data_IF_201364785598
#
_entry.id   IF_201364785598
#
_cell.length_a   1.000
_cell.length_b   1.000
_cell.length_c   1.000
_cell.angle_alpha   90.00
_cell.angle_beta   90.00
_cell.angle_gamma   90.00
#
_symmetry.space_group_name_H-M   'P 1'
#
loop_
_entity.id
_entity.type
_entity.pdbx_description
1 polymer ?
#
# COMPACT_ATOMS: atom_id res chain seq x y z
N UNK A 1 3.16 -14.95 -3.61
CA UNK A 1 2.75 -13.69 -2.67
C UNK A 1 3.28 -12.79 -4.13
N UNK A 2 2.10 -12.20 -3.48
CA UNK A 2 1.80 -10.36 -3.82
C UNK A 2 2.91 -9.68 -3.26
N UNK A 3 3.56 -9.26 -4.46
CA UNK A 3 4.88 -7.95 -3.91
C UNK A 3 4.15 -6.12 -4.54
N UNK A 4 4.21 -5.50 -3.44
CA UNK A 4 4.20 -4.31 -3.41
C UNK A 4 4.95 -2.97 -2.94
N UNK A 5 5.57 -2.00 -4.01
CA UNK A 5 6.34 -1.27 -3.36
C UNK A 5 5.34 -0.25 -3.10
N UNK A 6 5.96 0.65 -1.90
CA UNK A 6 5.37 2.11 -1.10
C UNK A 6 4.86 3.07 -2.76
N UNK A 7 3.86 3.22 -2.28
CA UNK A 7 3.00 3.78 -4.00
C UNK A 7 3.48 5.22 -3.95
N UNK A 8 3.33 6.33 -3.05
CA UNK A 8 4.08 7.33 -2.91
C UNK A 8 5.73 7.21 -3.37
N UNK A 9 6.60 6.66 -2.03
CA UNK A 9 8.33 6.73 -2.75
C UNK A 9 8.99 5.30 -3.31
N UNK A 10 8.02 4.45 -3.35
CA UNK A 10 8.76 3.55 -3.85
C UNK A 10 9.96 2.43 -3.03
N UNK A 11 10.41 3.22 -1.68
CA UNK A 11 11.86 3.10 -0.99
C UNK A 11 11.78 1.64 -0.56
N UNK A 12 10.32 1.23 -0.09
CA UNK A 12 10.20 -0.11 0.67
C UNK A 12 9.51 -0.97 -0.35
N UNK A 13 9.47 -2.32 -0.02
CA UNK A 13 8.94 -3.43 -0.99
C UNK A 13 8.43 -4.42 -0.21
N UNK A 14 6.75 -4.67 0.28
CA UNK A 14 6.62 -5.70 0.73
C UNK A 14 6.10 -7.24 -0.07
N UNK A 15 6.06 -7.92 0.95
CA UNK A 15 5.57 -9.54 0.24
C UNK A 15 3.94 -9.68 1.19
N UNK A 16 3.06 -10.01 0.86
CA UNK A 16 1.93 -10.22 1.67
C UNK A 16 0.93 -10.99 1.25
N UNK A 17 0.29 -12.21 1.62
CA UNK A 17 -0.85 -12.74 1.18
C UNK A 17 -2.34 -12.16 0.74
N UNK A 18 -2.37 -11.27 1.95
CA UNK A 18 -3.64 -10.43 1.78
C UNK A 18 -3.49 -9.24 1.89
N UNK A 19 -4.75 -8.46 1.77
CA UNK A 19 -3.90 -7.12 1.85
C UNK A 19 -4.37 -6.36 2.99
N UNK A 20 -4.99 -7.14 4.30
CA UNK A 20 -4.46 -6.51 5.21
C UNK A 20 -2.99 -6.78 6.13
N UNK A 21 -2.47 -7.95 5.47
CA UNK A 21 -0.94 -8.03 5.71
C UNK A 21 -0.62 -7.07 5.43
N UNK A 22 -0.75 -6.73 3.73
CA UNK A 22 -0.02 -5.98 3.24
C UNK A 22 -0.02 -4.33 3.86
N UNK A 23 -1.42 -4.38 4.34
CA UNK A 23 -1.42 -2.92 5.16
C UNK A 23 -0.56 -2.89 6.67
N UNK A 24 -0.72 -3.65 7.61
CA UNK A 24 0.29 -3.66 8.44
C UNK A 24 1.73 -3.50 8.20
N UNK A 25 2.54 -4.30 7.46
CA UNK A 25 3.78 -4.34 6.96
C UNK A 25 4.36 -2.37 6.29
N UNK A 26 3.04 -1.93 5.57
CA UNK A 26 3.19 -0.84 5.11
C UNK A 26 3.30 0.13 6.01
N UNK A 27 2.25 0.34 6.89
CA UNK A 27 1.70 1.44 7.99
C UNK A 27 3.08 2.28 8.90
N UNK A 28 3.87 1.57 8.88
CA UNK A 28 5.15 2.17 9.95
C UNK A 28 6.00 2.58 9.04
N UNK A 29 6.32 2.25 7.74
CA UNK A 29 6.61 3.38 6.93
C UNK A 29 5.97 4.58 6.46
N UNK A 30 4.46 4.16 6.45
CA UNK A 30 3.65 5.65 6.10
C UNK A 30 3.84 6.34 7.43
N UNK A 31 3.59 5.79 8.63
CA UNK A 31 3.55 6.68 9.88
C UNK A 31 4.98 7.71 9.83
N UNK A 32 6.43 7.02 9.44
CA UNK A 32 7.84 7.39 9.20
C UNK A 32 7.90 8.09 8.48
N UNK A 33 7.26 7.79 6.98
CA UNK A 33 7.99 9.00 5.53
C UNK A 33 6.57 9.43 5.13
N UNK A 34 5.71 9.22 5.23
CA UNK A 34 4.92 9.84 4.69
C UNK A 34 3.33 10.19 5.35
N UNK A 35 3.96 10.27 6.86
CA UNK A 35 3.20 10.91 8.10
C UNK A 35 1.49 11.95 7.42
N UNK A 36 2.06 12.78 6.65
CA UNK A 36 1.16 13.88 6.03
C UNK A 36 -0.10 12.81 5.40
N UNK A 37 -0.14 11.66 4.52
CA UNK A 37 -0.79 10.83 3.96
C UNK A 37 -1.85 10.54 5.04
N UNK A 38 -1.32 10.04 6.15
CA UNK A 38 -1.84 9.32 6.98
C UNK A 38 -2.47 10.22 7.99
N UNK A 39 -2.06 10.80 8.68
CA UNK A 39 -2.89 12.11 9.39
C UNK A 39 -3.82 13.01 8.98
N UNK A 40 -4.15 12.96 7.75
CA UNK A 40 -5.30 13.36 7.37
C UNK A 40 -4.85 15.34 7.38
N UNK A 41 -3.43 15.02 7.77
CA UNK A 41 -3.09 16.75 7.02
C UNK A 41 -2.23 17.08 5.62
N UNK A 42 -2.76 16.16 5.13
CA UNK A 42 -2.33 16.09 3.33
C UNK A 42 -3.79 16.41 2.42
N UNK A 43 -3.83 17.60 1.59
CA UNK A 43 -4.80 17.89 0.78
C UNK A 43 -6.01 16.44 0.45
N UNK A 44 -5.26 15.24 0.85
CA UNK A 44 -6.52 14.78 0.10
C UNK A 44 -6.53 13.32 1.80
N UNK A 45 -8.14 13.24 1.73
CA UNK A 45 -8.83 12.55 2.39
C UNK A 45 -8.13 11.11 2.68
N UNK A 46 -7.59 10.37 3.79
CA UNK A 46 -7.20 9.54 4.28
C UNK A 46 -8.16 8.19 3.58
N UNK A 47 -9.59 8.40 3.54
CA UNK A 47 -10.28 7.36 2.36
C UNK A 47 -9.85 7.28 1.19
N UNK A 48 -8.88 8.06 0.54
CA UNK A 48 -8.68 8.51 -0.81
C UNK A 48 -7.48 7.32 -0.81
N UNK A 49 -6.55 7.85 0.19
CA UNK A 49 -5.39 7.02 0.18
C UNK A 49 -5.76 5.39 0.42
N UNK A 50 -6.97 5.25 1.11
CA UNK A 50 -7.13 3.51 1.47
C UNK A 50 -7.61 3.24 0.08
N UNK A 51 -8.28 3.91 -0.58
CA UNK A 51 -8.91 3.10 -1.42
C UNK A 51 -7.73 2.97 -3.21
N UNK A 52 -7.11 4.11 -3.01
CA UNK A 52 -5.84 3.75 -4.03
C UNK A 52 -4.87 2.56 -3.51
N UNK A 53 -4.36 2.04 -2.08
CA UNK A 53 -3.58 1.17 -1.64
C UNK A 53 -4.77 -0.40 -2.10
N UNK A 54 -6.00 -0.13 -1.82
CA UNK A 54 -6.30 -1.56 -2.08
C UNK A 54 -6.76 -1.70 -3.51
N UNK A 55 -7.01 -0.78 -4.27
CA UNK A 55 -6.46 -0.77 -5.66
C UNK A 55 -5.14 -1.57 -6.13
N UNK A 56 -4.16 -0.53 -6.02
CA UNK A 56 -2.97 -1.37 -6.41
C UNK A 56 -2.35 -2.66 -5.51
N UNK A 57 -2.81 -2.64 -4.36
CA UNK A 57 -2.87 -4.12 -3.95
C UNK A 57 -3.64 -5.21 -4.86
N UNK A 58 -4.96 -5.16 -5.39
CA UNK A 58 -5.38 -5.95 -6.07
C UNK A 58 -4.81 -5.98 -7.24
N UNK A 59 -4.75 -4.94 -8.20
CA UNK A 59 -3.46 -5.09 -9.38
C UNK A 59 -2.82 -6.43 -9.31
N UNK A 60 -1.86 -6.07 -8.17
CA UNK A 60 -0.01 -6.93 -8.38
C UNK A 60 -1.27 -8.49 -7.70
N UNK A 61 -2.11 -8.75 -6.89
CA UNK A 61 -2.75 -9.86 -6.59
C UNK A 61 -3.40 -10.63 -7.92
N UNK A 62 -3.85 -9.69 -8.63
CA UNK A 62 -4.29 -10.63 -10.18
C UNK A 62 -3.22 -11.20 -10.80
N UNK A 63 -2.26 -9.86 -11.04
CA UNK A 63 -1.22 -10.33 -11.50
C UNK A 63 -0.16 -11.49 -11.19
N UNK A 64 -0.08 -11.58 -9.87
CA UNK A 64 0.33 -12.90 -9.02
C UNK A 64 -0.48 -13.96 -9.57
N UNK A 65 -1.77 -14.07 -10.16
CA UNK A 65 -2.92 -14.95 -10.40
C UNK A 65 -3.14 -15.85 -11.34
N UNK A 66 -2.21 -14.34 -11.80
CA UNK A 66 -2.40 -14.67 -13.58
C UNK A 66 -0.75 -15.05 -14.46
N UNK A 67 0.11 -15.15 -13.73
CA UNK A 67 1.42 -15.74 -13.80
C UNK A 67 1.56 -17.33 -13.21
N UNK A 68 1.85 -17.69 -14.28
CA UNK A 68 1.87 -18.86 -14.65
C UNK A 68 3.12 -19.61 -13.68
#
# INVERSE_FOLDING_TARGET
MPKMACMDCGAVVYEADSLREMLVKMMPHYLEAHRDVVSGTCLQPRSTWMARFTAAFQAVNVEHKTSP
#
